data_IF_217891062205
#
_entry.id   IF_217891062205
#
_cell.length_a   1.000
_cell.length_b   1.000
_cell.length_c   1.000
_cell.angle_alpha   90.00
_cell.angle_beta   90.00
_cell.angle_gamma   90.00
#
_symmetry.space_group_name_H-M   'P 1'
#
loop_
_entity.id
_entity.type
_entity.pdbx_description
1 polymer ?
#
# COMPACT_ATOMS: atom_id res chain seq x y z
N UNK A 1 25.39 80.91 21.64
CA UNK A 1 25.05 79.67 21.98
C UNK A 1 26.19 78.78 21.61
N UNK A 2 27.43 77.75 22.36
CA UNK A 2 28.49 77.07 21.56
C UNK A 2 27.92 75.64 21.25
N UNK A 3 28.24 75.63 19.73
CA UNK A 3 28.00 74.19 19.14
C UNK A 3 28.51 73.17 19.59
N UNK A 4 29.27 73.37 20.17
CA UNK A 4 30.45 72.28 20.50
C UNK A 4 30.29 71.52 21.99
N UNK A 5 29.38 71.96 22.75
CA UNK A 5 29.27 71.67 23.97
C UNK A 5 29.03 70.13 24.03
N UNK A 6 30.07 69.66 24.76
CA UNK A 6 30.35 68.10 24.73
C UNK A 6 29.44 67.65 26.21
N UNK A 7 28.10 66.70 25.65
CA UNK A 7 27.11 66.13 26.70
C UNK A 7 27.95 65.27 27.60
N UNK A 8 27.45 65.69 28.97
CA UNK A 8 28.42 65.48 30.47
C UNK A 8 27.94 63.67 30.41
N UNK A 9 29.13 63.31 30.19
CA UNK A 9 29.42 61.41 30.20
C UNK A 9 29.74 60.64 31.78
N UNK A 10 27.97 59.66 31.57
CA UNK A 10 28.25 59.23 32.65
C UNK A 10 29.22 58.61 33.53
N UNK A 11 29.24 58.77 34.52
CA UNK A 11 30.30 57.92 35.95
C UNK A 11 30.23 56.85 35.47
N UNK A 12 31.82 55.70 35.36
CA UNK A 12 31.81 54.74 35.62
C UNK A 12 31.53 53.92 36.91
N UNK A 13 30.57 52.75 36.29
CA UNK A 13 29.91 52.09 37.64
C UNK A 13 28.24 52.27 38.02
N UNK A 14 27.79 53.26 37.34
CA UNK A 14 26.31 53.30 36.95
C UNK A 14 26.01 52.82 35.56
N UNK A 15 24.60 51.76 35.31
CA UNK A 15 24.28 51.40 34.63
C UNK A 15 23.21 52.27 33.57
N UNK A 16 23.68 53.10 33.09
CA UNK A 16 22.72 54.13 31.84
C UNK A 16 22.46 53.04 31.17
N UNK A 17 21.09 53.03 31.24
CA UNK A 17 20.09 52.49 29.65
C UNK A 17 20.74 52.76 28.15
N UNK A 18 21.12 54.27 27.91
CA UNK A 18 21.10 54.88 27.07
C UNK A 18 22.42 54.47 26.45
N UNK A 19 23.46 54.38 27.39
CA UNK A 19 24.67 53.55 26.87
C UNK A 19 24.83 52.42 26.52
N UNK A 20 24.19 51.22 27.73
CA UNK A 20 24.23 50.02 26.78
C UNK A 20 23.30 49.90 26.09
N UNK A 21 22.01 50.81 25.64
CA UNK A 21 21.75 50.50 23.93
C UNK A 21 22.70 50.82 22.70
N UNK A 22 23.33 51.79 23.51
CA UNK A 22 24.41 52.26 22.27
C UNK A 22 25.60 51.28 22.32
N UNK A 23 25.66 50.38 23.27
CA UNK A 23 26.80 49.16 23.19
C UNK A 23 26.20 48.08 22.41
N UNK A 24 24.67 47.87 22.63
CA UNK A 24 24.16 46.80 22.46
C UNK A 24 23.89 47.09 20.44
N UNK A 25 23.93 48.04 19.91
CA UNK A 25 23.31 48.79 18.68
C UNK A 25 24.76 48.39 17.81
N UNK A 26 26.42 48.44 18.65
CA UNK A 26 27.68 48.61 18.06
C UNK A 26 27.53 47.11 18.01
N UNK A 27 27.24 46.40 18.57
CA UNK A 27 27.48 44.77 19.03
C UNK A 27 26.43 43.82 17.84
N UNK A 28 25.63 43.87 18.16
CA UNK A 28 24.36 43.46 17.00
C UNK A 28 24.15 44.26 15.78
N UNK A 29 24.41 43.40 14.76
CA UNK A 29 24.61 43.84 13.39
C UNK A 29 22.88 44.03 13.14
N UNK A 30 22.13 44.84 12.97
CA UNK A 30 20.71 44.86 12.21
C UNK A 30 20.20 43.89 11.09
N UNK A 31 19.54 43.01 11.64
CA UNK A 31 19.10 41.97 10.51
C UNK A 31 18.41 42.60 9.45
N UNK A 32 18.98 43.14 7.99
CA UNK A 32 18.94 43.38 7.12
C UNK A 32 17.18 42.96 6.27
N UNK A 33 16.84 41.76 6.75
CA UNK A 33 15.53 40.71 6.24
C UNK A 33 14.45 41.58 7.05
N UNK A 34 13.32 42.01 6.70
CA UNK A 34 12.26 42.04 7.37
C UNK A 34 11.22 41.07 7.34
N UNK A 35 11.67 39.86 8.14
CA UNK A 35 10.93 38.35 7.58
C UNK A 35 9.47 38.23 8.10
N UNK A 36 8.54 38.09 7.01
CA UNK A 36 7.06 37.72 7.46
C UNK A 36 6.99 36.66 7.37
N UNK A 37 6.17 35.87 8.69
CA UNK A 37 6.34 34.77 8.85
C UNK A 37 4.70 34.02 8.04
N UNK A 38 5.27 32.98 7.42
CA UNK A 38 3.82 32.37 6.70
C UNK A 38 2.87 30.97 7.41
N UNK A 39 1.80 30.42 6.77
CA UNK A 39 1.33 29.81 7.51
C UNK A 39 2.04 28.17 7.74
N UNK A 40 3.20 28.07 6.70
CA UNK A 40 4.10 27.05 6.81
C UNK A 40 4.82 26.41 7.45
N UNK A 41 5.47 28.19 8.21
CA UNK A 41 6.25 27.73 9.00
C UNK A 41 6.47 27.12 10.17
N UNK A 42 5.40 26.86 10.83
CA UNK A 42 5.27 25.73 12.24
C UNK A 42 5.14 24.64 11.69
N UNK A 43 5.52 24.08 10.25
CA UNK A 43 5.58 22.91 10.04
C UNK A 43 7.02 22.46 9.64
N UNK A 44 7.95 23.34 9.58
CA UNK A 44 9.42 23.15 9.21
C UNK A 44 10.25 23.85 10.38
N UNK A 45 11.44 22.64 10.42
CA UNK A 45 12.46 23.14 11.75
C UNK A 45 13.21 24.41 10.93
N UNK A 46 12.70 25.75 11.32
CA UNK A 46 13.69 26.79 10.55
C UNK A 46 14.91 27.10 11.11
N UNK A 47 15.81 27.37 9.83
CA UNK A 47 16.94 27.80 11.00
C UNK A 47 17.03 29.44 11.70
N UNK A 48 16.24 29.16 12.82
CA UNK A 48 16.17 29.61 13.86
C UNK A 48 17.40 30.30 14.49
N UNK A 49 17.46 31.47 15.58
CA UNK A 49 18.57 31.53 16.57
C UNK A 49 18.52 30.39 17.25
N UNK A 50 19.98 30.29 17.71
CA UNK A 50 20.49 29.21 18.77
C UNK A 50 19.50 29.10 19.36
N UNK A 51 19.00 29.51 20.38
CA UNK A 51 17.67 30.20 21.18
C UNK A 51 16.63 29.57 21.25
N UNK A 52 16.18 29.38 19.90
CA UNK A 52 14.63 28.73 19.41
C UNK A 52 15.34 27.27 18.74
N UNK A 53 16.06 27.33 18.15
CA UNK A 53 16.57 25.41 17.95
C UNK A 53 16.76 24.68 19.16
N UNK A 54 17.45 25.23 20.35
CA UNK A 54 17.42 24.76 21.41
C UNK A 54 16.05 24.54 22.04
N UNK A 55 15.13 24.88 22.19
CA UNK A 55 13.51 25.25 22.32
C UNK A 55 12.46 24.30 21.58
N UNK A 56 12.94 23.69 20.27
CA UNK A 56 12.61 23.05 19.60
C UNK A 56 12.73 21.57 19.95
N UNK A 57 14.35 21.20 20.19
CA UNK A 57 15.21 20.13 20.55
C UNK A 57 14.79 19.56 22.28
N UNK A 58 14.57 20.75 22.84
CA UNK A 58 13.79 20.12 24.19
C UNK A 58 12.16 19.11 24.00
N UNK A 59 11.55 20.30 23.21
CA UNK A 59 9.89 19.65 22.55
C UNK A 59 10.27 18.31 22.08
N UNK A 60 10.72 18.43 21.18
CA UNK A 60 11.33 16.91 20.66
C UNK A 60 11.74 15.67 21.23
N UNK A 61 12.72 16.07 21.91
CA UNK A 61 13.48 14.98 23.40
C UNK A 61 11.71 14.25 23.84
N UNK A 62 10.98 15.71 24.59
CA UNK A 62 10.11 15.12 25.51
C UNK A 62 9.00 13.86 24.35
N UNK A 63 8.84 15.07 23.45
CA UNK A 63 7.88 14.33 22.51
C UNK A 63 8.20 12.62 22.03
N UNK A 64 9.87 12.43 21.97
CA UNK A 64 10.00 11.26 21.76
C UNK A 64 10.05 10.32 23.24
N UNK A 65 9.45 10.93 24.26
CA UNK A 65 9.47 10.22 25.48
C UNK A 65 8.19 9.37 25.41
N UNK A 66 7.19 10.42 25.37
CA UNK A 66 5.61 9.48 24.76
C UNK A 66 5.51 8.56 24.17
N UNK A 67 5.39 7.19 24.74
CA UNK A 67 4.86 5.68 23.62
C UNK A 67 4.02 6.37 22.57
N UNK A 68 4.83 6.45 21.53
CA UNK A 68 3.90 6.28 20.31
C UNK A 68 3.06 5.22 20.01
N UNK A 69 1.88 5.30 20.46
CA UNK A 69 1.04 4.02 20.40
C UNK A 69 0.57 3.51 19.49
N UNK A 70 0.51 2.57 18.65
CA UNK A 70 -0.10 2.00 17.26
C UNK A 70 0.66 2.14 15.97
N UNK A 71 1.88 1.42 15.89
CA UNK A 71 2.06 1.20 14.77
C UNK A 71 1.37 0.24 14.48
N UNK A 72 0.22 0.46 13.33
CA UNK A 72 -0.20 -0.65 12.67
C UNK A 72 0.61 -1.07 11.93
N UNK A 73 0.74 -2.18 11.48
CA UNK A 73 1.86 -3.11 10.34
C UNK A 73 1.17 -3.07 9.00
N UNK A 74 2.07 -2.45 8.59
CA UNK A 74 1.40 -1.96 7.07
C UNK A 74 0.56 -2.58 6.34
N UNK A 75 -0.81 -2.75 6.58
CA UNK A 75 -1.29 -3.52 6.00
C UNK A 75 -1.68 -3.07 4.43
N UNK A 76 -1.67 -4.22 3.61
CA UNK A 76 -1.83 -3.76 1.71
C UNK A 76 -3.20 -3.42 1.60
N UNK A 77 -3.80 -2.26 1.16
CA UNK A 77 -5.24 -1.76 0.65
C UNK A 77 -6.14 -3.62 -0.02
N UNK A 78 -7.10 -3.57 0.70
CA UNK A 78 -7.44 -4.86 0.18
C UNK A 78 -7.86 -4.36 -1.58
N UNK A 79 -8.00 -5.45 -2.61
CA UNK A 79 -8.14 -4.91 -4.02
C UNK A 79 -9.59 -4.36 -4.23
N UNK A 80 -9.79 -3.18 -5.03
CA UNK A 80 -10.97 -2.74 -5.69
C UNK A 80 -11.69 -3.70 -6.24
N UNK A 81 -13.06 -3.80 -5.52
CA UNK A 81 -14.42 -4.77 -6.04
C UNK A 81 -14.94 -4.06 -7.58
N UNK A 82 -14.22 -3.71 -8.22
CA UNK A 82 -14.15 -3.78 -9.37
C UNK A 82 -13.59 -5.01 -10.67
N UNK A 83 -14.24 -5.31 -11.09
CA UNK A 83 -14.14 -6.22 -12.28
C UNK A 83 -13.11 -6.19 -13.22
N UNK A 84 -12.24 -6.86 -13.22
CA UNK A 84 -10.57 -6.70 -13.95
C UNK A 84 -11.03 -6.88 -15.47
N UNK A 85 -11.03 -5.73 -15.96
CA UNK A 85 -11.16 -5.33 -17.41
C UNK A 85 -9.34 -5.46 -18.38
N UNK A 86 -9.17 -6.34 -19.29
CA UNK A 86 -7.53 -6.49 -19.92
C UNK A 86 -7.77 -5.49 -20.54
N UNK A 87 -8.90 -5.04 -21.43
CA UNK A 87 -9.01 -3.63 -22.55
C UNK A 87 -7.76 -2.64 -22.01
N UNK A 88 -8.37 -2.31 -20.59
CA UNK A 88 -7.97 -1.20 -19.96
C UNK A 88 -6.52 -1.17 -18.86
N UNK A 89 -5.54 -1.95 -19.18
CA UNK A 89 -4.52 -2.61 -18.92
C UNK A 89 -3.21 -1.86 -19.94
N UNK A 90 -2.55 -1.37 -19.09
CA UNK A 90 -1.86 0.00 -19.51
C UNK A 90 -0.28 -0.55 -19.97
N UNK A 91 -0.34 -2.00 -20.14
CA UNK A 91 0.26 -3.16 -20.76
C UNK A 91 -0.30 -4.26 -21.40
N UNK A 92 -0.36 -4.38 -22.44
CA UNK A 92 -1.03 -5.63 -22.74
C UNK A 92 -0.36 -6.59 -22.83
N UNK A 93 1.37 -6.38 -22.79
CA UNK A 93 2.18 -7.66 -22.69
C UNK A 93 2.55 -7.79 -21.23
N UNK A 94 1.83 -7.34 -20.12
CA UNK A 94 2.05 -7.71 -18.94
C UNK A 94 0.50 -8.78 -18.50
N UNK A 95 0.02 -8.74 -19.73
CA UNK A 95 -0.97 -9.71 -19.08
C UNK A 95 -0.75 -11.50 -19.71
N UNK A 96 -0.92 -12.12 -19.34
CA UNK A 96 -0.89 -13.98 -19.19
C UNK A 96 -1.08 -14.03 -20.94
N UNK A 97 -0.52 -14.54 -21.64
CA UNK A 97 -0.17 -14.60 -22.70
C UNK A 97 -0.59 -15.82 -23.16
N UNK A 98 -1.49 -16.33 -24.12
CA UNK A 98 -1.46 -17.74 -25.11
C UNK A 98 -0.15 -18.84 -25.30
N UNK A 99 1.07 -17.91 -25.18
CA UNK A 99 1.86 -17.94 -25.73
C UNK A 99 2.76 -18.74 -24.69
N UNK A 100 2.92 -18.03 -23.13
CA UNK A 100 2.78 -18.75 -21.65
C UNK A 100 1.87 -19.59 -21.40
N UNK A 101 0.80 -19.94 -21.98
CA UNK A 101 -0.31 -20.32 -21.27
C UNK A 101 -0.90 -20.15 -20.21
N UNK A 102 -0.88 -18.60 -19.66
CA UNK A 102 -1.16 -18.04 -18.63
C UNK A 102 -2.46 -17.01 -18.87
N UNK A 103 -3.19 -17.22 -20.62
CA UNK A 103 -3.96 -15.90 -20.53
C UNK A 103 -5.75 -16.12 -19.84
N UNK A 104 -5.58 -17.05 -19.40
CA UNK A 104 -6.51 -17.18 -18.39
C UNK A 104 -6.48 -16.32 -17.59
N UNK A 105 -5.54 -15.92 -16.75
CA UNK A 105 -5.34 -14.53 -15.45
C UNK A 105 -6.16 -13.66 -15.67
N UNK A 106 -6.12 -13.23 -17.24
CA UNK A 106 -6.75 -12.25 -17.83
C UNK A 106 -8.38 -12.03 -17.92
N UNK A 107 -8.87 -13.30 -17.59
CA UNK A 107 -10.19 -13.03 -17.15
C UNK A 107 -11.22 -12.03 -16.86
N UNK A 108 -12.18 -11.69 -17.61
CA UNK A 108 -12.94 -10.02 -17.41
C UNK A 108 -13.84 -10.79 -16.18
N UNK A 109 -13.50 -11.20 -15.27
CA UNK A 109 -14.38 -11.72 -13.85
C UNK A 109 -13.69 -10.77 -12.90
N UNK A 110 -14.55 -10.88 -11.96
CA UNK A 110 -14.74 -10.33 -10.57
C UNK A 110 -13.83 -11.58 -9.75
N UNK A 111 -12.95 -10.54 -9.26
CA UNK A 111 -11.88 -11.44 -7.89
C UNK A 111 -13.06 -11.57 -6.99
N UNK A 112 -13.02 -13.19 -6.06
CA UNK A 112 -13.88 -14.33 -5.35
C UNK A 112 -13.14 -14.57 -4.08
N UNK A 113 -13.47 -14.13 -3.38
CA UNK A 113 -13.06 -15.01 -2.33
C UNK A 113 -13.17 -16.50 -2.34
N UNK A 114 -12.77 -17.76 -1.43
CA UNK A 114 -12.93 -18.77 -1.36
C UNK A 114 -14.26 -18.83 -0.48
N UNK A 115 -14.84 -19.35 -0.38
CA UNK A 115 -16.59 -19.76 0.28
C UNK A 115 -16.21 -20.42 1.80
N UNK A 116 -14.85 -20.74 1.70
CA UNK A 116 -14.64 -21.42 3.05
C UNK A 116 -13.42 -22.13 2.79
N UNK A 117 -12.81 -22.94 4.24
CA UNK A 117 -11.11 -23.87 3.27
C UNK A 117 -11.84 -25.10 4.11
N UNK A 118 -13.48 -25.97 4.27
CA UNK A 118 -14.01 -26.70 4.79
C UNK A 118 -13.87 -27.71 3.37
N UNK A 119 -13.79 -27.30 2.37
CA UNK A 119 -13.69 -28.42 0.82
C UNK A 119 -14.79 -27.71 0.18
N UNK A 120 -15.99 -26.53 0.54
CA UNK A 120 -16.75 -26.19 -0.33
C UNK A 120 -16.13 -25.31 -1.60
N UNK A 121 -14.91 -24.82 -1.76
CA UNK A 121 -14.81 -23.93 -2.73
C UNK A 121 -14.25 -24.99 -3.38
N UNK A 122 -13.60 -26.46 -3.11
CA UNK A 122 -13.20 -27.34 -4.34
C UNK A 122 -14.29 -27.96 -4.39
N UNK A 123 -15.35 -28.25 -4.13
CA UNK A 123 -16.73 -28.99 -4.58
C UNK A 123 -17.49 -28.10 -5.52
N UNK A 124 -17.18 -26.71 -5.65
CA UNK A 124 -18.05 -25.79 -5.70
C UNK A 124 -17.68 -25.72 -7.55
N UNK A 125 -16.35 -25.61 -7.47
CA UNK A 125 -14.94 -25.96 -8.93
C UNK A 125 -15.47 -27.18 -9.21
N UNK A 126 -15.37 -28.51 -8.32
CA UNK A 126 -15.52 -29.64 -9.29
C UNK A 126 -16.71 -29.94 -10.08
N UNK A 127 -17.65 -29.29 -9.54
CA UNK A 127 -19.14 -29.20 -9.92
C UNK A 127 -19.41 -28.44 -11.28
N UNK A 128 -18.59 -27.49 -11.27
CA UNK A 128 -18.23 -25.75 -12.46
C UNK A 128 -17.58 -26.95 -13.81
N UNK A 129 -16.78 -27.29 -13.01
CA UNK A 129 -16.03 -28.22 -14.10
C UNK A 129 -16.98 -29.52 -14.92
N UNK A 130 -17.74 -30.78 -14.57
CA UNK A 130 -18.57 -31.44 -14.79
C UNK A 130 -19.45 -30.88 -15.79
N UNK A 131 -20.22 -29.88 -14.85
CA UNK A 131 -21.52 -28.65 -15.79
C UNK A 131 -20.88 -28.47 -17.32
N UNK A 132 -19.27 -27.75 -16.98
CA UNK A 132 -18.96 -27.27 -18.55
C UNK A 132 -18.57 -28.37 -19.50
N UNK A 133 -18.27 -29.86 -19.09
CA UNK A 133 -18.33 -30.42 -19.73
C UNK A 133 -18.88 -31.53 -20.41
N UNK A 134 -20.53 -31.48 -19.58
CA UNK A 134 -21.48 -31.73 -19.75
C UNK A 134 -21.99 -30.67 -21.53
N UNK A 135 -21.79 -29.26 -20.79
CA UNK A 135 -22.51 -28.24 -21.83
C UNK A 135 -21.54 -28.84 -23.05
N UNK A 136 -20.12 -28.80 -23.23
CA UNK A 136 -19.29 -29.04 -24.27
C UNK A 136 -19.31 -30.14 -24.56
N UNK A 137 -19.90 -31.10 -24.50
CA UNK A 137 -19.43 -32.64 -24.69
C UNK A 137 -19.42 -32.96 -26.57
N UNK A 138 -19.95 -31.85 -26.87
CA UNK A 138 -19.44 -31.96 -28.51
C UNK A 138 -17.89 -31.64 -29.45
N UNK A 139 -17.26 -31.15 -27.86
CA UNK A 139 -16.13 -30.27 -28.60
C UNK A 139 -15.49 -31.56 -28.33
N UNK A 140 -14.02 -31.60 -29.23
CA UNK A 140 -12.69 -32.57 -29.14
C UNK A 140 -12.41 -32.29 -28.06
N UNK A 141 -12.27 -33.78 -27.33
CA UNK A 141 -11.65 -34.19 -26.29
C UNK A 141 -10.18 -33.85 -25.61
N UNK A 142 -9.29 -33.89 -26.68
CA UNK A 142 -7.88 -33.46 -26.26
C UNK A 142 -8.19 -31.93 -26.06
N UNK A 143 -9.11 -31.28 -26.68
CA UNK A 143 -8.93 -29.66 -26.92
C UNK A 143 -9.15 -29.35 -25.38
N UNK A 144 -10.46 -29.88 -24.95
CA UNK A 144 -11.16 -30.10 -23.27
C UNK A 144 -10.27 -30.23 -22.14
N UNK A 145 -9.95 -31.39 -22.51
CA UNK A 145 -8.76 -31.64 -21.60
C UNK A 145 -7.27 -30.56 -21.36
N UNK A 146 -7.24 -30.30 -22.42
CA UNK A 146 -5.93 -29.43 -22.70
C UNK A 146 -6.65 -27.40 -21.87
N UNK A 147 -7.75 -27.58 -21.87
CA UNK A 147 -8.11 -25.89 -21.84
C UNK A 147 -8.53 -26.18 -20.06
N UNK A 148 -8.75 -27.44 -20.07
CA UNK A 148 -8.97 -27.94 -18.85
C UNK A 148 -8.41 -27.91 -17.37
N UNK A 149 -6.74 -28.00 -18.28
CA UNK A 149 -5.85 -28.49 -17.14
C UNK A 149 -5.55 -27.08 -16.27
N UNK A 150 -5.73 -26.06 -16.35
CA UNK A 150 -5.01 -24.89 -15.67
C UNK A 150 -6.05 -25.29 -14.13
N UNK A 151 -7.16 -25.51 -14.73
CA UNK A 151 -8.57 -25.50 -13.36
C UNK A 151 -8.34 -26.65 -12.79
N UNK A 152 -7.45 -27.79 -13.36
CA UNK A 152 -7.15 -28.64 -12.55
C UNK A 152 -5.56 -28.59 -11.69
N UNK A 153 -5.02 -28.24 -11.85
CA UNK A 153 -3.70 -27.66 -11.35
C UNK A 153 -4.16 -26.19 -10.35
N UNK A 154 -4.90 -25.83 -10.52
CA UNK A 154 -5.39 -24.61 -9.63
C UNK A 154 -6.50 -25.84 -8.16
N UNK A 155 -7.34 -25.83 -9.08
CA UNK A 155 -8.38 -27.10 -8.04
C UNK A 155 -7.06 -27.96 -7.11
N UNK A 156 -6.12 -28.77 -7.42
CA UNK A 156 -4.84 -29.26 -6.65
C UNK A 156 -4.68 -28.44 -5.80
N UNK A 157 -4.49 -27.44 -5.92
CA UNK A 157 -3.83 -26.13 -4.96
C UNK A 157 -4.74 -25.92 -3.94
N UNK A 158 -5.62 -25.67 -4.20
CA UNK A 158 -7.20 -25.44 -3.42
C UNK A 158 -7.29 -26.07 -2.76
N UNK A 159 -6.71 -27.78 -2.80
CA UNK A 159 -7.73 -28.89 -1.84
C UNK A 159 -6.31 -28.54 -0.89
N UNK A 160 -5.12 -28.69 -2.07
CA UNK A 160 -3.70 -28.84 -0.75
C UNK A 160 -3.80 -28.03 0.50
N UNK A 161 -4.15 -26.75 0.45
CA UNK A 161 -4.33 -25.53 1.14
C UNK A 161 -5.77 -26.29 2.42
N UNK A 162 -6.40 -26.66 1.62
CA UNK A 162 -7.87 -26.87 2.70
C UNK A 162 -7.55 -28.52 3.23
N UNK A 163 -6.92 -29.17 2.87
CA UNK A 163 -6.31 -30.13 3.50
C UNK A 163 -5.45 -29.78 4.71
N UNK A 164 -4.61 -29.05 4.68
CA UNK A 164 -3.70 -28.30 5.26
C UNK A 164 -4.44 -27.98 6.58
N UNK A 165 -5.86 -26.79 6.45
CA UNK A 165 -6.65 -26.30 7.22
C UNK A 165 -7.20 -27.25 8.35
N UNK A 166 -7.85 -28.82 7.56
CA UNK A 166 -8.31 -29.51 8.11
C UNK A 166 -7.60 -30.55 8.90
N UNK A 167 -6.33 -30.60 8.54
CA UNK A 167 -4.83 -31.22 9.45
C UNK A 167 -4.34 -30.67 10.62
N UNK A 168 -4.98 -29.39 10.62
CA UNK A 168 -4.24 -28.78 12.00
C UNK A 168 -2.84 -27.80 11.30
N UNK A 169 -3.29 -26.97 10.13
CA UNK A 169 -1.71 -26.35 9.83
C UNK A 169 -1.30 -25.57 11.12
N UNK A 170 -0.02 -25.56 11.09
CA UNK A 170 0.74 -24.22 12.08
C UNK A 170 -0.44 -22.95 11.76
N UNK A 171 -0.14 -22.50 13.18
CA UNK A 171 -1.01 -21.49 13.37
C UNK A 171 -0.67 -20.08 12.54
N UNK A 172 0.42 -19.78 12.02
CA UNK A 172 0.92 -18.42 11.53
C UNK A 172 0.21 -18.94 10.03
N UNK A 173 0.89 -20.29 9.24
CA UNK A 173 0.46 -20.02 8.15
C UNK A 173 -1.23 -20.14 8.25
N UNK A 174 -2.32 -20.58 9.22
CA UNK A 174 -3.70 -20.88 8.89
C UNK A 174 -4.04 -19.62 9.16
N UNK A 175 -3.57 -18.85 9.89
CA UNK A 175 -4.13 -17.05 9.86
C UNK A 175 -3.42 -16.21 8.21
N UNK A 176 -2.06 -16.12 7.68
CA UNK A 176 -1.68 -15.38 7.26
C UNK A 176 -1.84 -16.13 5.65
N UNK A 177 -1.16 -17.29 5.63
CA UNK A 177 -0.64 -17.81 4.24
C UNK A 177 -2.02 -18.46 3.61
N UNK A 178 -2.57 -19.54 4.31
CA UNK A 178 -3.25 -20.35 3.85
C UNK A 178 -4.50 -19.34 3.32
N UNK A 179 -5.31 -18.66 4.14
CA UNK A 179 -6.73 -18.02 3.59
C UNK A 179 -6.27 -17.32 2.13
N UNK A 180 -4.50 -16.77 2.09
CA UNK A 180 -4.75 -16.01 0.78
C UNK A 180 -4.48 -17.23 -0.18
N UNK A 181 -3.75 -17.68 -0.22
CA UNK A 181 -3.17 -19.19 -1.15
C UNK A 181 -4.83 -20.00 -1.87
N UNK A 182 -5.62 -20.03 -0.65
CA UNK A 182 -7.05 -20.61 -1.30
C UNK A 182 -8.08 -19.28 -1.89
N UNK A 183 -7.86 -18.03 -1.91
CA UNK A 183 -8.68 -17.41 -2.47
C UNK A 183 -7.73 -17.27 -3.72
N UNK A 184 -6.85 -17.06 -3.94
CA UNK A 184 -5.85 -17.05 -4.85
C UNK A 184 -6.30 -18.24 -6.03
N UNK A 185 -6.26 -19.70 -5.37
CA UNK A 185 -6.57 -20.44 -6.13
C UNK A 185 -7.68 -21.02 -6.84
N UNK A 186 -8.50 -20.44 -5.72
CA UNK A 186 -10.14 -20.69 -5.96
C UNK A 186 -10.68 -19.43 -7.55
N UNK A 187 -9.83 -17.93 -7.13
CA UNK A 187 -10.06 -17.14 -8.40
C UNK A 187 -9.66 -17.37 -9.44
N UNK A 188 -8.17 -18.30 -9.50
CA UNK A 188 -7.87 -18.68 -10.56
C UNK A 188 -8.17 -20.14 -11.65
N UNK A 189 -8.84 -20.33 -11.08
CA UNK A 189 -9.93 -21.62 -10.81
C UNK A 189 -10.78 -21.30 -12.05
N UNK A 190 -11.63 -20.12 -11.38
CA UNK A 190 -12.51 -19.63 -11.72
C UNK A 190 -12.36 -18.89 -13.39
N UNK A 191 -11.26 -18.30 -13.18
CA UNK A 191 -10.70 -17.69 -14.27
C UNK A 191 -10.38 -18.68 -15.21
N UNK A 192 -9.70 -19.92 -14.97
CA UNK A 192 -9.61 -20.59 -15.98
C UNK A 192 -10.85 -21.71 -16.66
N UNK A 193 -11.90 -21.86 -15.66
CA UNK A 193 -13.23 -22.42 -16.05
C UNK A 193 -13.99 -20.92 -17.60
N UNK A 194 -14.10 -20.08 -16.65
CA UNK A 194 -14.46 -19.12 -17.71
C UNK A 194 -13.99 -19.31 -19.11
N UNK A 195 -12.13 -18.92 -18.73
CA UNK A 195 -11.41 -18.83 -20.12
C UNK A 195 -11.78 -20.34 -20.77
N UNK A 196 -11.89 -21.29 -20.76
CA UNK A 196 -12.02 -22.48 -21.12
C UNK A 196 -13.48 -22.54 -21.73
N UNK A 197 -14.35 -22.38 -20.80
CA UNK A 197 -15.65 -21.91 -21.64
C UNK A 197 -15.92 -21.09 -23.23
N UNK A 198 -15.25 -19.94 -22.76
CA UNK A 198 -15.28 -19.18 -23.86
C UNK A 198 -14.29 -19.85 -25.25
N UNK A 199 -13.68 -20.42 -25.23
CA UNK A 199 -12.65 -21.01 -25.97
C UNK A 199 -13.29 -22.37 -26.74
N UNK A 200 -14.20 -22.91 -25.63
CA UNK A 200 -15.04 -23.82 -26.42
C UNK A 200 -16.49 -23.68 -26.49
N UNK A 201 -16.80 -22.41 -26.62
CA UNK A 201 -17.85 -21.79 -26.94
C UNK A 201 -18.33 -21.68 -28.61
N UNK A 202 -16.90 -21.86 -29.70
CA UNK A 202 -16.91 -22.41 -31.43
C UNK A 202 -17.17 -23.59 -31.73
N UNK A 203 -17.26 -24.68 -30.47
CA UNK A 203 -17.91 -26.07 -30.86
C UNK A 203 -18.65 -26.46 -30.45
N UNK A 204 -19.68 -25.46 -30.22
CA UNK A 204 -21.15 -25.69 -29.65
C UNK A 204 -21.53 -26.35 -31.05
N UNK A 205 -23.10 -26.79 -30.78
CA UNK A 205 -23.65 -27.30 -32.18
C UNK A 205 -24.59 -26.50 -32.46
#
# INVERSE_FOLDING_TARGET
>A
MDPFAEAPGTAPGTTNPRDLAKAKRLLERPNPIDYRPTRFDKDWASDGTLGDVAMQGIGDAMKKMLPKSSDQPAVARPPPDVRFNPALHERPGDLGSEATGDAYKAAPIALEKAPGLDGEASRRIRKAIGELEQRRAACPAAQRSRLLQPVLDNLGDLQRVENAMARGADPILAQQTLPRAADSAYDLARRALWYADQKLAACAP
#
